data_IF_598530255000
#
_entry.id   IF_598530255000
#
_cell.length_a   1.000
_cell.length_b   1.000
_cell.length_c   1.000
_cell.angle_alpha   90.00
_cell.angle_beta   90.00
_cell.angle_gamma   90.00
#
_symmetry.space_group_name_H-M   'P 1'
#
loop_
_entity.id
_entity.type
_entity.pdbx_description
1 polymer ?
#
# COMPACT_ATOMS: atom_id res chain seq x y z
N UNK A 1 25.61 19.41 12.37
CA UNK A 1 24.81 18.24 13.14
C UNK A 1 23.36 18.43 13.07
N UNK A 2 22.88 19.25 13.95
CA UNK A 2 21.41 19.86 14.04
C UNK A 2 20.46 19.87 12.47
N UNK A 3 20.99 20.62 11.77
CA UNK A 3 20.42 20.84 10.82
C UNK A 3 20.18 19.45 9.69
N UNK A 4 21.21 18.68 9.68
CA UNK A 4 21.33 17.46 9.19
C UNK A 4 19.95 16.47 9.88
N UNK A 5 20.03 15.80 11.30
CA UNK A 5 18.89 15.60 12.19
C UNK A 5 17.75 16.07 11.79
N UNK A 6 17.41 17.04 11.76
CA UNK A 6 16.10 18.27 10.85
C UNK A 6 15.83 17.71 9.36
N UNK A 7 16.87 17.39 8.87
CA UNK A 7 16.37 17.27 7.71
C UNK A 7 15.50 16.12 7.01
N UNK A 8 16.42 14.96 8.27
CA UNK A 8 16.58 13.55 7.91
C UNK A 8 15.04 13.08 8.94
N UNK A 9 14.74 13.93 10.15
CA UNK A 9 13.47 13.76 10.59
C UNK A 9 12.38 13.97 9.49
N UNK A 10 12.64 15.36 8.99
CA UNK A 10 11.47 15.64 7.79
C UNK A 10 11.20 14.83 6.91
N UNK A 11 12.42 14.03 6.27
CA UNK A 11 11.88 13.08 5.24
C UNK A 11 11.39 12.20 5.67
N UNK A 12 11.66 11.77 7.00
CA UNK A 12 10.75 10.21 7.43
C UNK A 12 9.53 10.86 7.77
N UNK A 13 8.76 11.98 8.07
CA UNK A 13 7.84 12.36 7.96
C UNK A 13 6.80 12.50 6.78
N UNK A 14 7.95 12.82 6.02
CA UNK A 14 7.09 12.62 4.44
C UNK A 14 7.03 11.42 4.12
N UNK A 15 7.98 10.60 4.40
CA UNK A 15 7.44 9.36 3.78
C UNK A 15 6.82 8.52 4.53
N UNK A 16 6.18 8.61 5.83
CA UNK A 16 5.10 7.85 6.23
C UNK A 16 3.92 8.51 5.92
N UNK A 17 3.59 9.74 5.86
CA UNK A 17 2.93 10.58 4.83
C UNK A 17 2.35 9.97 3.50
N UNK A 18 3.18 9.61 2.57
CA UNK A 18 3.55 9.37 1.75
C UNK A 18 2.71 7.74 1.39
N UNK A 19 2.96 6.88 2.29
CA UNK A 19 2.73 5.26 2.18
C UNK A 19 1.16 5.67 3.05
N UNK A 20 1.01 6.46 3.63
CA UNK A 20 -0.73 6.38 4.08
C UNK A 20 -1.55 6.77 3.08
N UNK A 21 -0.90 7.78 2.27
CA UNK A 21 -1.89 8.04 0.93
C UNK A 21 -1.79 7.09 0.11
N UNK A 22 -0.85 6.14 -0.17
CA UNK A 22 -0.41 4.81 -1.39
C UNK A 22 -1.54 4.12 -0.44
N UNK A 23 -1.35 3.92 0.58
CA UNK A 23 -2.44 3.05 1.37
C UNK A 23 -3.96 2.89 1.13
N UNK A 24 -4.12 4.56 1.41
CA UNK A 24 -5.77 4.86 1.06
C UNK A 24 -5.98 4.60 -0.14
N UNK A 25 -5.55 5.14 -1.24
CA UNK A 25 -5.77 4.92 -2.44
C UNK A 25 -5.79 3.21 -3.10
N UNK A 26 -4.68 2.52 -2.61
CA UNK A 26 -4.97 0.78 -2.58
C UNK A 26 -6.11 0.26 -1.50
N UNK A 27 -6.43 0.94 -0.89
CA UNK A 27 -7.48 0.24 -0.11
C UNK A 27 -8.94 0.15 -0.70
N UNK A 28 -8.86 1.75 -0.63
CA UNK A 28 -10.37 2.64 -2.17
C UNK A 28 -10.41 1.49 -3.12
N UNK A 29 -8.99 1.23 -3.90
CA UNK A 29 -9.05 0.57 -5.10
C UNK A 29 -9.68 -1.07 -5.36
N UNK A 30 -9.23 -1.23 -4.13
CA UNK A 30 -9.54 -2.95 -3.63
C UNK A 30 -10.92 -2.92 -2.86
N UNK A 31 -11.39 -1.80 -2.41
CA UNK A 31 -12.77 -1.91 -2.05
C UNK A 31 -13.51 -1.39 -3.31
N UNK A 32 -13.39 -0.91 -4.17
CA UNK A 32 -14.41 -0.76 -5.34
C UNK A 32 -13.73 -2.46 -6.38
N UNK A 33 -12.82 -2.58 -6.36
CA UNK A 33 -12.90 -4.31 -7.03
C UNK A 33 -14.05 -5.21 -6.45
N UNK A 34 -13.04 -5.58 -5.32
CA UNK A 34 -14.35 -6.17 -4.36
C UNK A 34 -15.74 -6.17 -4.44
N UNK A 35 -16.21 -4.57 -4.28
CA UNK A 35 -17.48 -4.58 -4.75
C UNK A 35 -17.92 -4.46 -5.90
N UNK A 36 -17.71 -4.20 -6.84
CA UNK A 36 -18.57 -3.96 -8.34
C UNK A 36 -17.62 -4.46 -9.51
N UNK A 37 -16.40 -4.83 -9.64
CA UNK A 37 -15.40 -5.25 -10.16
C UNK A 37 -15.41 -7.37 -10.66
N UNK A 38 -14.96 -7.80 -8.83
CA UNK A 38 -14.88 -8.40 -8.71
C UNK A 38 -15.98 -10.13 -9.67
N UNK A 39 -17.72 -9.51 -9.36
CA UNK A 39 -18.56 -10.01 -10.06
C UNK A 39 -18.55 -10.44 -11.18
N UNK A 40 -17.29 -9.63 -11.97
CA UNK A 40 -17.54 -9.45 -13.52
C UNK A 40 -16.42 -10.62 -13.83
N UNK A 41 -15.91 -11.32 -13.37
CA UNK A 41 -15.20 -12.33 -13.80
C UNK A 41 -16.32 -13.89 -13.78
N UNK A 42 -17.01 -14.23 -12.73
CA UNK A 42 -17.78 -15.31 -13.04
C UNK A 42 -19.04 -15.02 -14.15
N UNK A 43 -19.06 -13.59 -14.14
CA UNK A 43 -20.02 -13.37 -15.35
C UNK A 43 -19.41 -13.69 -17.19
N UNK A 44 -18.21 -13.16 -17.26
CA UNK A 44 -17.41 -13.45 -18.05
C UNK A 44 -16.95 -14.96 -18.13
N UNK A 45 -16.74 -15.44 -17.14
CA UNK A 45 -16.69 -17.06 -17.82
C UNK A 45 -18.20 -17.61 -17.93
N UNK A 46 -19.31 -17.55 -17.70
CA UNK A 46 -20.04 -17.59 -18.22
C UNK A 46 -20.52 -17.70 -19.25
N UNK A 47 -19.97 -16.21 -20.24
CA UNK A 47 -20.46 -15.63 -21.53
C UNK A 47 -19.24 -16.33 -22.11
N UNK A 48 -18.45 -17.23 -22.06
CA UNK A 48 -17.08 -17.82 -22.66
C UNK A 48 -16.39 -16.29 -23.29
N UNK A 49 -16.24 -15.62 -22.24
CA UNK A 49 -15.14 -14.74 -22.44
C UNK A 49 -13.97 -14.48 -21.27
N UNK A 50 -13.03 -15.52 -21.48
CA UNK A 50 -12.27 -16.05 -20.31
C UNK A 50 -10.98 -15.10 -20.34
N UNK A 51 -10.75 -14.61 -21.44
CA UNK A 51 -9.80 -13.19 -21.73
C UNK A 51 -10.22 -12.33 -20.74
N UNK A 52 -11.27 -11.76 -20.58
CA UNK A 52 -12.03 -10.51 -20.00
C UNK A 52 -12.04 -11.45 -18.24
N UNK A 53 -12.23 -12.15 -18.24
CA UNK A 53 -12.56 -12.72 -16.73
C UNK A 53 -11.33 -13.14 -16.09
N UNK A 54 -10.45 -13.58 -16.86
CA UNK A 54 -8.70 -13.86 -16.62
C UNK A 54 -8.31 -12.51 -15.93
N UNK A 55 -8.36 -11.37 -16.67
CA UNK A 55 -8.24 -10.23 -16.35
C UNK A 55 -8.58 -9.29 -15.30
N UNK A 56 -9.51 -9.88 -14.99
CA UNK A 56 -10.51 -9.25 -13.72
C UNK A 56 -9.69 -10.09 -12.19
N UNK A 57 -9.79 -11.40 -12.34
CA UNK A 57 -8.84 -12.12 -11.14
C UNK A 57 -7.19 -11.62 -10.85
N UNK A 58 -7.00 -11.24 -12.38
CA UNK A 58 -5.73 -10.58 -12.35
C UNK A 58 -5.37 -9.52 -11.51
N UNK A 59 -6.42 -8.44 -11.60
CA UNK A 59 -6.61 -7.27 -10.64
C UNK A 59 -6.44 -7.25 -9.94
N UNK A 60 -7.48 -8.36 -9.58
CA UNK A 60 -8.09 -8.71 -7.68
C UNK A 60 -6.79 -8.86 -7.08
N UNK A 61 -5.64 -9.73 -8.15
CA UNK A 61 -4.73 -10.74 -7.12
C UNK A 61 -3.66 -9.46 -7.08
N UNK A 62 -3.80 -8.55 -7.80
CA UNK A 62 -2.60 -7.30 -8.17
C UNK A 62 -3.08 -6.47 -6.80
N UNK A 63 -4.38 -6.71 -6.93
CA UNK A 63 -4.70 -5.04 -5.65
C UNK A 63 -4.20 -5.52 -4.14
N UNK A 64 -4.41 -7.02 -3.78
CA UNK A 64 -4.27 -7.90 -2.15
C UNK A 64 -2.82 -7.94 -2.05
N UNK A 65 -1.65 -8.02 -3.49
CA UNK A 65 -0.60 -8.02 -3.47
C UNK A 65 0.10 -6.75 -2.84
N UNK A 66 -0.52 -5.71 -3.77
CA UNK A 66 -0.04 -4.34 -3.52
C UNK A 66 -0.23 -3.67 -1.94
N UNK A 67 -1.71 -3.76 -1.16
CA UNK A 67 -1.96 -3.99 0.07
C UNK A 67 -1.04 -4.99 1.01
N UNK A 68 -0.95 -5.76 0.52
CA UNK A 68 0.49 -6.59 1.23
C UNK A 68 1.31 -5.64 1.73
N UNK A 69 2.09 -5.39 0.18
CA UNK A 69 3.45 -4.38 0.21
C UNK A 69 3.15 -3.57 0.67
N UNK A 70 2.10 -2.69 1.05
CA UNK A 70 1.88 -1.57 1.43
C UNK A 70 2.26 -1.77 2.84
N UNK A 71 1.74 -2.44 3.88
CA UNK A 71 1.55 -2.87 5.11
C UNK A 71 2.82 -3.26 5.28
N UNK A 72 3.47 -3.68 4.10
CA UNK A 72 4.41 -4.54 5.16
C UNK A 72 6.04 -3.18 4.95
N UNK A 73 5.35 -1.77 3.89
CA UNK A 73 5.91 -0.82 4.12
C UNK A 73 6.15 0.14 5.02
N UNK A 74 4.64 0.38 5.82
CA UNK A 74 4.45 0.53 7.06
C UNK A 74 4.99 0.16 8.26
N UNK A 75 4.84 -1.44 7.89
CA UNK A 75 5.88 -1.79 9.49
C UNK A 75 7.44 -1.68 9.29
N UNK A 76 8.24 -1.51 8.37
CA UNK A 76 9.37 -1.29 8.19
C UNK A 76 9.44 0.06 8.72
N UNK A 77 8.80 1.12 8.05
CA UNK A 77 9.21 2.40 8.33
C UNK A 77 8.57 2.94 9.60
N UNK A 78 8.00 1.98 10.07
CA UNK A 78 7.80 2.65 11.66
C UNK A 78 8.76 1.99 12.54
N UNK A 79 9.35 0.79 12.19
CA UNK A 79 10.76 0.28 12.82
C UNK A 79 11.23 0.97 12.54
N UNK A 80 12.29 1.98 11.69
CA UNK A 80 13.15 2.73 11.28
C UNK A 80 12.96 3.53 12.10
N UNK A 81 11.59 4.80 12.49
CA UNK A 81 10.93 5.88 13.15
C UNK A 81 11.16 5.56 14.35
N UNK A 82 11.00 4.64 15.10
CA UNK A 82 11.02 4.05 16.55
C UNK A 82 12.61 3.94 17.46
N UNK A 83 13.45 3.47 16.34
CA UNK A 83 14.57 3.26 16.43
C UNK A 83 15.59 5.30 16.61
N UNK A 84 14.86 6.08 15.30
CA UNK A 84 15.87 7.10 15.35
C UNK A 84 15.33 7.98 16.61
N UNK A 85 13.91 7.55 16.96
CA UNK A 85 13.84 7.96 18.28
C UNK A 85 14.30 8.52 19.38
N UNK A 86 14.38 6.43 19.60
CA UNK A 86 15.49 5.76 20.93
C UNK A 86 16.91 6.70 20.78
N UNK A 87 17.62 6.25 19.43
CA UNK A 87 18.76 6.77 19.46
C UNK A 87 19.07 9.13 19.89
N UNK A 88 18.37 9.09 19.14
CA UNK A 88 18.26 10.76 19.77
C UNK A 88 17.59 11.28 20.97
N UNK A 89 17.25 10.17 22.13
CA UNK A 89 17.08 10.31 23.70
C UNK A 89 18.08 10.21 24.19
N UNK A 90 19.29 9.54 23.40
CA UNK A 90 20.65 9.00 24.21
C UNK A 90 21.40 9.82 24.15
N UNK A 91 21.20 11.04 23.01
CA UNK A 91 22.49 12.21 23.17
C UNK A 91 21.92 13.50 24.07
#
# INVERSE_FOLDING_TARGET
>A
MNDQIKTLNTYFWNVGNDIADIRLLAEGALALYEGDASPLHPLGMRNHEEVAASAFDTIGTALYDLRKRIAEMQKSHLGVTIKQTAETKSE
#
